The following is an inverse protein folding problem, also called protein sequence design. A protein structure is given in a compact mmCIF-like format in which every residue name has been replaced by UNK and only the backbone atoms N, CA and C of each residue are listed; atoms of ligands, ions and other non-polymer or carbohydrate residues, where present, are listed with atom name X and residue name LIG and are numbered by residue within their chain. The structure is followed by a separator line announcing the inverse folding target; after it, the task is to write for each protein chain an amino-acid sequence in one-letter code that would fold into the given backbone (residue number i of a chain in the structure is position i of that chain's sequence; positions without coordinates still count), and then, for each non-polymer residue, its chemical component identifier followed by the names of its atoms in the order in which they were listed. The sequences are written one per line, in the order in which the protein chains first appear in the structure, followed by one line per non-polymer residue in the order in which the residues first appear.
data_IF_549833997766
#
_entry.id   IF_549833997766
#
_cell.length_a   1.000
_cell.length_b   1.000
_cell.length_c   1.000
_cell.angle_alpha   90.00
_cell.angle_beta   90.00
_cell.angle_gamma   90.00
#
_symmetry.space_group_name_H-M   'P 1'
#
loop_
_entity.id
_entity.type
_entity.pdbx_description
1 polymer ?
#
# COMPACT_ATOMS: atom_id res chain seq x y z
N UNK A 1 -46.00 -37.68 -13.99
CA UNK A 1 -46.74 -37.31 -14.55
C UNK A 1 -47.11 -35.69 -14.57
N UNK A 2 -46.16 -35.23 -15.48
CA UNK A 2 -46.31 -33.45 -15.52
C UNK A 2 -45.27 -33.01 -16.48
N UNK A 3 -45.19 -33.20 -18.24
CA UNK A 3 -44.19 -32.72 -19.14
C UNK A 3 -43.74 -31.58 -19.11
N UNK A 4 -42.82 -30.88 -19.27
CA UNK A 4 -41.97 -30.59 -20.17
C UNK A 4 -42.43 -28.47 -20.94
N UNK A 5 -41.44 -28.27 -20.71
CA UNK A 5 -41.34 -26.93 -21.38
C UNK A 5 -39.40 -26.72 -21.47
N UNK A 6 -39.16 -26.97 -22.47
CA UNK A 6 -37.50 -26.52 -22.91
C UNK A 6 -37.48 -25.78 -24.03
N UNK A 7 -36.74 -24.53 -23.59
CA UNK A 7 -36.02 -23.60 -24.68
C UNK A 7 -34.85 -23.11 -24.68
N UNK A 8 -33.90 -23.04 -25.57
CA UNK A 8 -32.43 -23.24 -25.91
C UNK A 8 -32.10 -21.53 -25.82
N UNK A 9 -30.84 -22.11 -25.92
CA UNK A 9 -29.86 -20.81 -25.87
C UNK A 9 -29.94 -19.41 -27.23
N UNK A 10 -28.56 -18.67 -26.41
CA UNK A 10 -28.13 -17.60 -27.61
C UNK A 10 -28.19 -16.54 -27.04
N UNK A 11 -27.01 -15.35 -27.62
CA UNK A 11 -25.62 -15.12 -26.57
C UNK A 11 -25.73 -13.64 -26.72
N UNK A 12 -25.44 -12.83 -25.90
CA UNK A 12 -24.68 -11.47 -26.13
C UNK A 12 -25.19 -10.31 -25.33
N UNK A 13 -24.57 -10.30 -23.77
CA UNK A 13 -25.30 -9.05 -23.05
C UNK A 13 -23.19 -8.81 -22.01
N UNK A 14 -22.62 -8.16 -22.77
CA UNK A 14 -21.75 -7.38 -22.27
C UNK A 14 -21.88 -6.42 -20.78
N UNK A 15 -21.24 -7.11 -19.99
CA UNK A 15 -21.72 -6.08 -18.50
C UNK A 15 -20.32 -5.40 -18.57
N UNK A 16 -20.85 -3.88 -19.79
CA UNK A 16 -20.29 -2.87 -18.98
C UNK A 16 -20.46 -1.90 -17.75
N UNK A 17 -19.32 -2.19 -16.72
CA UNK A 17 -19.09 -1.67 -15.41
C UNK A 17 -19.20 -0.57 -15.96
N UNK A 18 -20.04 0.10 -15.70
CA UNK A 18 -20.56 1.38 -15.65
C UNK A 18 -20.40 2.36 -14.24
N UNK A 19 -18.89 3.12 -14.83
CA UNK A 19 -18.71 4.42 -14.05
C UNK A 19 -19.80 5.10 -13.65
N UNK A 20 -20.48 5.01 -12.54
CA UNK A 20 -21.25 6.30 -12.44
C UNK A 20 -20.57 7.09 -11.47
N UNK A 21 -20.26 8.10 -12.19
CA UNK A 21 -19.54 9.43 -11.71
C UNK A 21 -21.14 9.58 -10.91
N UNK A 22 -21.33 9.75 -9.67
CA UNK A 22 -22.18 10.67 -9.14
C UNK A 22 -22.16 11.64 -8.90
N UNK A 23 -22.89 11.88 -10.12
CA UNK A 23 -24.09 13.61 -10.08
C UNK A 23 -24.99 13.70 -8.78
N UNK A 24 -24.64 14.66 -7.64
CA UNK A 24 -26.16 14.64 -6.94
C UNK A 24 -26.86 15.92 -6.99
N UNK A 25 -28.27 15.62 -7.71
CA UNK A 25 -29.06 16.46 -7.92
C UNK A 25 -29.73 16.99 -7.01
N UNK A 26 -30.21 18.82 -6.69
CA UNK A 26 -30.90 19.51 -6.00
C UNK A 26 -31.25 21.01 -6.68
N UNK A 27 -31.67 21.17 -7.32
CA UNK A 27 -32.53 22.18 -6.56
C UNK A 27 -32.15 23.23 -6.06
N UNK A 28 -33.04 24.31 -6.37
CA UNK A 28 -33.59 25.34 -6.32
C UNK A 28 -32.84 26.12 -4.86
N UNK A 29 -32.13 26.61 -4.86
CA UNK A 29 -31.53 27.83 -3.41
C UNK A 29 -30.55 28.72 -3.85
N UNK A 30 -31.09 29.63 -4.05
CA UNK A 30 -30.23 30.93 -4.14
C UNK A 30 -29.24 31.45 -2.85
N UNK A 31 -28.17 31.93 -3.61
CA UNK A 31 -27.17 32.86 -2.99
C UNK A 31 -25.94 31.04 -2.10
N UNK A 32 -25.30 31.42 -2.87
CA UNK A 32 -23.64 30.41 -2.43
C UNK A 32 -22.41 31.26 -3.38
N UNK A 33 -21.71 31.96 -2.76
CA UNK A 33 -20.60 32.27 -4.08
C UNK A 33 -19.35 31.80 -3.54
N UNK A 34 -19.23 30.23 -4.66
CA UNK A 34 -18.38 29.66 -4.75
C UNK A 34 -17.04 30.04 -5.70
N UNK A 35 -15.92 30.58 -4.72
CA UNK A 35 -14.90 30.59 -4.71
C UNK A 35 -14.17 29.03 -5.76
N UNK A 36 -14.75 28.49 -6.04
CA UNK A 36 -13.65 27.18 -6.17
C UNK A 36 -12.11 27.58 -6.52
N UNK A 37 -11.34 26.92 -5.62
CA UNK A 37 -9.41 26.83 -6.36
C UNK A 37 -9.28 26.69 -7.38
N UNK A 38 -9.29 27.61 -8.02
CA UNK A 38 -8.50 27.85 -9.41
C UNK A 38 -7.53 26.26 -9.12
N UNK A 39 -8.02 25.46 -10.52
CA UNK A 39 -7.42 24.25 -10.50
C UNK A 39 -6.12 24.34 -11.77
N UNK A 40 -4.88 24.58 -11.62
CA UNK A 40 -4.49 24.54 -12.75
C UNK A 40 -3.71 23.51 -13.41
N UNK A 41 -3.03 23.22 -13.99
CA UNK A 41 -2.30 22.29 -14.56
C UNK A 41 -0.67 22.34 -13.59
N UNK A 42 0.07 21.25 -13.37
CA UNK A 42 1.57 21.04 -12.75
C UNK A 42 2.34 20.48 -13.22
N UNK A 43 3.67 20.18 -12.84
CA UNK A 43 4.69 19.24 -12.97
C UNK A 43 5.12 19.13 -11.83
N UNK A 44 4.68 17.83 -11.70
CA UNK A 44 5.36 16.99 -10.28
C UNK A 44 7.15 17.10 -10.25
N UNK A 45 7.72 17.47 -9.00
CA UNK A 45 9.08 17.34 -8.66
C UNK A 45 9.82 15.72 -8.72
N UNK A 46 10.69 15.36 -9.61
CA UNK A 46 11.14 14.04 -9.48
C UNK A 46 11.29 13.40 -8.73
N UNK A 47 11.02 13.50 -7.27
CA UNK A 47 11.61 13.45 -5.99
C UNK A 47 10.62 12.47 -5.27
N UNK A 48 9.55 12.48 -5.83
CA UNK A 48 7.94 11.64 -5.49
C UNK A 48 7.69 10.52 -6.14
N UNK A 49 6.99 9.64 -5.29
CA UNK A 49 6.77 8.33 -6.09
C UNK A 49 5.28 8.47 -6.87
N UNK A 50 4.53 8.30 -7.71
CA UNK A 50 3.30 8.41 -8.60
C UNK A 50 3.32 10.53 -9.04
N UNK A 51 3.93 11.08 -9.26
CA UNK A 51 4.34 12.10 -9.78
C UNK A 51 3.67 12.17 -11.02
N UNK A 52 3.99 11.06 -11.83
CA UNK A 52 3.52 11.16 -13.08
C UNK A 52 1.90 10.67 -13.35
N UNK A 53 1.43 9.86 -12.59
CA UNK A 53 0.22 9.23 -12.78
C UNK A 53 -0.53 10.79 -11.70
N UNK A 54 0.04 11.45 -11.00
CA UNK A 54 -0.89 12.86 -10.47
C UNK A 54 -1.02 13.63 -11.48
N UNK A 55 0.22 13.88 -12.64
CA UNK A 55 0.23 14.96 -13.80
C UNK A 55 -0.63 14.35 -14.81
N UNK A 56 -0.84 13.03 -14.61
CA UNK A 56 -1.68 12.86 -16.10
C UNK A 56 -3.27 12.72 -15.43
N UNK A 57 -3.50 12.59 -14.35
CA UNK A 57 -5.14 12.84 -13.57
C UNK A 57 -5.85 14.06 -13.43
N UNK A 58 -4.88 14.79 -13.53
CA UNK A 58 -4.26 16.39 -13.11
C UNK A 58 -5.20 16.89 -14.64
N UNK A 59 -4.58 16.63 -15.84
CA UNK A 59 -4.75 16.57 -16.75
C UNK A 59 -6.04 16.32 -17.31
N UNK A 60 -6.43 15.03 -17.42
CA UNK A 60 -7.72 14.45 -17.39
C UNK A 60 -9.00 15.52 -16.76
N UNK A 61 -8.35 15.50 -15.44
CA UNK A 61 -9.27 16.43 -14.30
C UNK A 61 -10.13 17.81 -15.30
N UNK A 62 -8.36 18.51 -15.88
CA UNK A 62 -9.05 20.08 -16.64
C UNK A 62 -8.99 20.17 -18.03
N UNK A 63 -9.32 18.53 -18.70
CA UNK A 63 -9.35 18.07 -20.08
C UNK A 63 -10.47 19.45 -20.59
N UNK A 64 -11.67 19.56 -20.54
CA UNK A 64 -12.62 20.61 -20.89
C UNK A 64 -12.07 21.80 -20.99
N UNK A 65 -11.24 22.62 -20.00
CA UNK A 65 -10.58 23.69 -19.89
C UNK A 65 -9.53 24.09 -20.86
N UNK A 66 -8.55 22.89 -20.61
CA UNK A 66 -7.88 23.17 -21.53
C UNK A 66 -7.75 22.89 -23.71
N UNK A 67 -8.87 22.42 -23.63
CA UNK A 67 -9.62 22.15 -24.98
C UNK A 67 -10.37 23.61 -25.20
N UNK A 68 -11.04 24.40 -23.73
CA UNK A 68 -11.43 25.62 -24.23
C UNK A 68 -10.22 26.76 -24.22
N UNK A 69 -9.07 26.45 -23.61
CA UNK A 69 -8.04 27.27 -23.49
C UNK A 69 -7.03 27.55 -24.97
N UNK A 70 -7.21 26.49 -25.68
CA UNK A 70 -6.33 26.45 -26.99
C UNK A 70 -7.13 27.11 -28.22
N UNK A 71 -8.39 27.18 -27.84
CA UNK A 71 -9.33 27.81 -28.89
C UNK A 71 -9.57 28.97 -28.80
N UNK A 72 -9.22 29.42 -27.44
CA UNK A 72 -9.29 31.29 -27.46
C UNK A 72 -8.61 32.40 -27.92
N UNK A 73 -8.98 33.62 -28.25
CA UNK A 73 -8.21 34.62 -28.84
C UNK A 73 -7.33 35.13 -28.03
N UNK A 74 -6.72 34.89 -26.73
CA UNK A 74 -5.59 35.30 -26.14
C UNK A 74 -4.65 34.04 -26.06
N UNK A 75 -4.69 32.81 -26.45
CA UNK A 75 -3.77 31.35 -26.83
C UNK A 75 -3.23 31.71 -28.25
N UNK A 76 -4.00 32.77 -29.07
CA UNK A 76 -3.96 32.56 -30.43
C UNK A 76 -2.69 33.99 -30.59
N UNK A 77 -3.56 34.42 -29.99
CA UNK A 77 -2.07 36.11 -29.53
C UNK A 77 -0.93 35.80 -29.01
N UNK A 78 -0.47 34.67 -28.25
CA UNK A 78 0.98 34.48 -27.66
C UNK A 78 1.32 33.56 -28.71
N UNK A 79 2.21 33.77 -29.34
CA UNK A 79 3.27 33.55 -30.32
C UNK A 79 4.50 33.17 -29.90
N UNK A 80 4.40 31.96 -28.86
CA UNK A 80 5.39 30.63 -28.72
C UNK A 80 4.77 29.69 -28.97
N UNK A 81 3.50 29.45 -29.64
CA UNK A 81 2.98 28.22 -30.53
C UNK A 81 3.28 28.36 -31.71
N UNK A 82 4.07 26.95 -31.40
CA UNK A 82 4.60 26.38 -33.24
C UNK A 82 3.30 25.36 -33.27
N UNK A 83 2.85 26.58 -34.18
CA UNK A 83 1.38 26.05 -35.03
C UNK A 83 2.01 25.62 -36.82
N UNK A 84 3.29 25.39 -36.76
CA UNK A 84 3.62 25.20 -38.55
C UNK A 84 2.56 24.35 -39.01
N UNK A 85 1.35 23.82 -38.76
CA UNK A 85 0.51 23.50 -39.47
C UNK A 85 0.85 21.74 -39.01
N UNK A 86 1.39 21.26 -38.61
CA UNK A 86 1.91 20.11 -38.23
C UNK A 86 0.75 19.18 -37.24
N UNK A 87 0.93 17.74 -37.86
CA UNK A 87 -0.18 17.33 -37.15
C UNK A 87 0.00 16.80 -35.33
N UNK A 88 1.17 17.79 -34.92
CA UNK A 88 1.61 17.94 -33.34
C UNK A 88 1.33 19.42 -32.87
N UNK A 89 0.43 19.93 -32.93
CA UNK A 89 0.03 20.92 -32.51
C UNK A 89 -0.45 20.61 -30.90
N UNK A 90 -0.52 21.40 -30.19
CA UNK A 90 -1.83 21.16 -28.84
C UNK A 90 -2.38 21.33 -28.97
N UNK A 91 -3.27 22.01 -30.15
CA UNK A 91 -4.69 21.56 -30.79
C UNK A 91 -4.90 20.63 -30.94
N UNK A 92 -4.50 20.09 -32.09
CA UNK A 92 -4.51 18.38 -32.75
C UNK A 92 -4.60 17.60 -31.20
N UNK A 93 -3.54 17.31 -30.86
CA UNK A 93 -3.40 16.58 -29.58
C UNK A 93 -4.62 16.76 -27.84
N UNK A 94 -5.03 17.88 -28.04
CA UNK A 94 -5.94 17.97 -27.11
C UNK A 94 -7.39 17.82 -27.30
N UNK A 95 -7.99 17.96 -29.17
CA UNK A 95 -9.00 17.44 -29.60
C UNK A 95 -8.70 15.61 -29.98
N UNK A 96 -7.48 14.81 -30.25
CA UNK A 96 -7.33 13.29 -30.45
C UNK A 96 -8.16 12.72 -29.47
N UNK A 97 -9.24 12.43 -29.31
CA UNK A 97 -9.97 12.00 -28.63
C UNK A 97 -8.95 9.90 -28.16
N UNK A 98 -9.18 9.40 -29.25
CA UNK A 98 -8.98 8.72 -29.74
C UNK A 98 -7.03 7.98 -29.25
N UNK A 99 -6.24 8.81 -29.67
CA UNK A 99 -5.20 9.08 -29.81
C UNK A 99 -4.25 9.58 -28.79
N UNK A 100 -4.95 10.40 -27.73
CA UNK A 100 -3.99 11.38 -26.63
C UNK A 100 -4.67 10.83 -25.48
N UNK A 101 -6.17 11.19 -25.31
CA UNK A 101 -7.01 10.89 -24.14
C UNK A 101 -7.19 9.72 -23.97
N UNK A 102 -8.04 8.67 -24.64
CA UNK A 102 -8.15 7.54 -24.38
C UNK A 102 -6.52 6.01 -23.46
N UNK A 103 -5.29 6.58 -24.37
CA UNK A 103 -4.20 6.26 -23.88
C UNK A 103 -3.99 6.54 -22.52
N UNK A 104 -4.33 7.64 -22.17
CA UNK A 104 -4.19 8.38 -21.21
C UNK A 104 -4.87 7.66 -19.98
N UNK A 105 -5.91 7.20 -20.23
CA UNK A 105 -6.93 7.05 -19.37
C UNK A 105 -6.66 5.32 -19.40
N UNK A 106 -6.00 4.66 -20.51
CA UNK A 106 -5.36 3.52 -20.01
C UNK A 106 -4.29 3.34 -18.85
N UNK A 107 -3.38 4.18 -19.28
CA UNK A 107 -2.35 4.11 -18.64
C UNK A 107 -2.43 4.46 -17.02
N UNK A 108 -3.54 5.27 -17.09
CA UNK A 108 -3.94 5.50 -14.97
C UNK A 108 -4.45 4.69 -14.37
N UNK A 109 -5.57 3.49 -15.51
CA UNK A 109 -6.07 2.58 -14.70
C UNK A 109 -5.25 1.54 -14.65
N UNK A 110 -4.21 1.22 -15.51
CA UNK A 110 -2.94 0.03 -15.34
C UNK A 110 -2.23 0.87 -13.86
N UNK A 111 -2.01 1.91 -13.83
CA UNK A 111 -1.12 2.29 -13.11
C UNK A 111 -1.68 2.23 -10.73
N UNK A 112 -3.19 2.78 -11.37
CA UNK A 112 -3.94 2.77 -10.50
C UNK A 112 -3.82 2.05 -9.10
N UNK A 113 -3.49 0.52 -9.45
CA UNK A 113 -3.52 -0.68 -7.89
C UNK A 113 -1.85 -0.67 -7.89
N UNK A 114 -1.27 -0.31 -8.58
CA UNK A 114 0.58 0.19 -8.57
C UNK A 114 0.41 1.23 -7.41
N UNK A 115 -0.02 2.31 -7.98
CA UNK A 115 0.08 3.45 -6.56
C UNK A 115 -1.08 3.05 -5.31
N UNK A 116 -1.75 2.30 -5.27
CA UNK A 116 -2.45 1.69 -4.03
C UNK A 116 -1.34 1.32 -3.20
N UNK A 117 -0.44 0.05 -3.93
CA UNK A 117 0.23 -0.37 -3.03
C UNK A 117 1.66 -0.04 -2.98
N UNK A 118 1.75 1.37 -3.75
CA UNK A 118 3.01 2.48 -3.29
C UNK A 118 2.59 3.04 -1.59
N UNK A 119 1.26 3.53 -2.03
CA UNK A 119 0.51 4.28 -0.91
C UNK A 119 0.98 3.27 0.52
N UNK A 120 0.05 1.99 0.57
CA UNK A 120 0.20 1.33 1.66
C UNK A 120 1.18 0.70 2.47
N UNK A 121 2.51 0.65 1.03
CA UNK A 121 4.05 0.80 1.86
C UNK A 121 4.45 2.21 2.24
N UNK A 122 3.91 3.14 1.83
CA UNK A 122 4.05 4.34 2.95
C UNK A 122 3.72 4.53 3.66
N UNK A 123 2.42 4.56 4.16
CA UNK A 123 1.98 4.13 5.71
C UNK A 123 2.62 4.10 6.86
N UNK A 124 1.73 4.42 7.71
CA UNK A 124 2.34 4.28 8.94
C UNK A 124 1.94 2.86 10.15
N UNK A 125 1.12 2.44 9.01
CA UNK A 125 0.31 0.80 9.82
C UNK A 125 0.44 -0.19 9.50
N UNK A 126 0.46 -1.30 10.18
CA UNK A 126 1.09 -2.39 9.79
C UNK A 126 0.34 -2.99 8.49
N UNK A 127 1.48 -3.25 7.49
CA UNK A 127 1.14 -3.49 6.12
C UNK A 127 1.84 -4.96 5.55
N UNK A 128 2.65 -5.42 6.26
CA UNK A 128 3.66 -6.60 5.99
C UNK A 128 2.89 -7.65 5.25
N UNK A 129 1.85 -8.10 5.79
CA UNK A 129 1.02 -9.18 5.38
C UNK A 129 -0.20 -8.84 4.28
N UNK A 130 0.14 -7.89 3.46
CA UNK A 130 -0.68 -7.80 2.55
C UNK A 130 -0.06 -7.39 1.06
N UNK A 131 1.16 -7.32 1.61
CA UNK A 131 2.34 -6.86 -0.01
C UNK A 131 1.99 -8.14 -1.27
N UNK A 132 2.10 -9.20 -0.68
CA UNK A 132 1.95 -10.57 -1.52
C UNK A 132 0.93 -10.15 -2.32
N UNK A 133 -0.48 -10.41 -1.55
CA UNK A 133 -1.90 -10.00 -2.17
C UNK A 133 -2.29 -9.32 -3.01
N UNK A 134 -1.61 -8.06 -2.75
CA UNK A 134 -1.41 -6.59 -3.59
C UNK A 134 -1.01 -6.83 -5.04
N UNK A 135 0.52 -7.79 -4.77
CA UNK A 135 0.95 -7.71 -5.87
C UNK A 135 0.43 -8.76 -7.02
N UNK A 136 -0.36 -9.79 -6.40
CA UNK A 136 -1.09 -10.67 -7.04
C UNK A 136 -2.15 -10.01 -7.76
N UNK A 137 -2.94 -8.82 -6.91
CA UNK A 137 -3.77 -8.07 -7.21
C UNK A 137 -3.85 -7.70 -8.73
N UNK A 138 -2.55 -6.75 -8.63
CA UNK A 138 -1.66 -6.09 -9.28
C UNK A 138 -1.77 -6.93 -11.04
N UNK A 139 -0.87 -8.50 -10.94
CA UNK A 139 -1.06 -9.46 -11.98
C UNK A 139 -2.25 -9.80 -12.75
N UNK A 140 -3.53 -9.70 -11.30
CA UNK A 140 -4.48 -10.08 -12.03
C UNK A 140 -5.28 -8.87 -13.01
N UNK A 141 -5.24 -7.88 -12.53
CA UNK A 141 -5.25 -6.61 -13.29
C UNK A 141 -4.51 -5.92 -14.87
N UNK A 142 -3.21 -6.85 -14.60
CA UNK A 142 -2.60 -6.22 -15.92
C UNK A 142 -3.26 -7.66 -16.91
N UNK A 143 -3.54 -8.93 -16.66
CA UNK A 143 -4.19 -10.07 -17.04
C UNK A 143 -5.37 -9.65 -17.80
N UNK A 144 -5.94 -8.84 -16.64
CA UNK A 144 -7.50 -8.35 -17.45
C UNK A 144 -7.42 -7.21 -18.49
N UNK A 145 -6.10 -6.38 -18.79
CA UNK A 145 -6.43 -5.37 -19.48
C UNK A 145 -6.33 -5.66 -20.98
N UNK A 146 -6.53 -5.12 -21.56
CA UNK A 146 -6.39 -4.90 -23.10
C UNK A 146 -5.42 -3.86 -24.02
N UNK A 147 -4.75 -3.03 -22.92
CA UNK A 147 -3.17 -2.02 -23.61
C UNK A 147 -2.32 -3.44 -24.45
N UNK A 148 -2.05 -2.27 -25.47
CA UNK A 148 -1.31 -3.18 -26.53
C UNK A 148 0.39 -3.15 -25.88
N UNK A 149 0.62 -2.46 -25.06
CA UNK A 149 1.80 -2.80 -24.07
C UNK A 149 2.06 -3.91 -22.91
N UNK A 150 0.83 -4.77 -22.80
CA UNK A 150 0.13 -5.82 -21.63
C UNK A 150 1.54 -6.37 -21.24
N UNK A 151 2.20 -7.35 -22.35
CA UNK A 151 3.14 -7.86 -22.23
C UNK A 151 4.20 -7.67 -21.56
N UNK A 152 4.42 -6.14 -22.11
CA UNK A 152 5.90 -5.50 -20.99
C UNK A 152 5.35 -4.82 -19.89
N UNK A 153 3.99 -4.75 -19.37
CA UNK A 153 3.88 -4.66 -18.16
C UNK A 153 3.95 -5.81 -17.39
N UNK A 154 3.45 -7.17 -17.58
CA UNK A 154 3.58 -7.69 -16.88
C UNK A 154 4.99 -8.48 -17.25
N UNK A 155 5.96 -8.40 -17.86
CA UNK A 155 7.10 -8.84 -17.81
C UNK A 155 7.75 -7.37 -16.55
N UNK A 156 7.76 -6.29 -16.20
CA UNK A 156 8.23 -5.68 -15.34
C UNK A 156 7.52 -5.82 -14.04
N UNK A 157 6.41 -6.14 -13.98
CA UNK A 157 5.52 -6.22 -12.88
C UNK A 157 6.40 -8.04 -12.18
N UNK A 158 6.88 -9.10 -12.76
CA UNK A 158 7.34 -10.13 -13.00
C UNK A 158 8.44 -9.60 -12.08
N UNK A 159 9.77 -9.00 -12.78
CA UNK A 159 10.51 -8.71 -12.56
C UNK A 159 10.81 -7.93 -11.19
N UNK A 160 9.74 -7.20 -11.08
CA UNK A 160 9.28 -6.50 -9.52
C UNK A 160 9.29 -7.33 -8.54
N UNK A 161 8.49 -8.21 -9.07
CA UNK A 161 7.90 -9.03 -7.71
C UNK A 161 9.14 -9.78 -7.29
N UNK A 162 10.18 -10.15 -7.99
CA UNK A 162 11.06 -11.09 -7.87
C UNK A 162 12.20 -10.54 -6.85
N UNK A 163 12.20 -9.07 -6.97
CA UNK A 163 13.17 -7.56 -6.59
C UNK A 163 12.42 -7.40 -5.40
N UNK A 164 11.27 -7.20 -4.99
CA UNK A 164 10.35 -6.88 -4.12
C UNK A 164 10.36 -7.89 -3.06
N UNK A 165 9.47 -8.89 -3.05
CA UNK A 165 9.13 -9.76 -2.00
C UNK A 165 10.11 -10.42 -1.47
N UNK A 166 9.99 -10.64 -0.75
CA UNK A 166 10.93 -11.65 0.43
C UNK A 166 10.18 -12.62 1.34
N UNK A 167 11.09 -13.35 2.12
CA UNK A 167 10.26 -13.97 3.14
C UNK A 167 10.00 -13.49 4.05
N UNK A 168 10.12 -12.53 4.53
CA UNK A 168 9.01 -11.25 5.22
C UNK A 168 7.60 -11.65 4.66
N UNK A 169 7.51 -11.25 3.88
CA UNK A 169 6.52 -10.28 2.36
C UNK A 169 5.53 -11.95 2.65
N UNK A 170 5.77 -12.89 2.89
CA UNK A 170 5.43 -14.12 2.72
C UNK A 170 4.66 -14.57 4.09
N UNK A 171 6.11 -14.57 4.49
CA UNK A 171 5.58 -15.12 6.18
C UNK A 171 4.22 -14.02 7.06
N UNK A 172 4.88 -12.38 6.64
CA UNK A 172 3.32 -11.72 6.78
C UNK A 172 2.20 -12.07 6.17
N UNK A 173 1.85 -12.21 5.47
CA UNK A 173 0.64 -12.81 4.11
C UNK A 173 0.01 -13.58 4.74
N UNK A 174 1.07 -15.06 5.32
CA UNK A 174 0.50 -16.20 5.82
C UNK A 174 0.18 -16.22 7.12
N UNK A 175 0.83 -14.79 7.34
CA UNK A 175 0.11 -15.20 9.30
C UNK A 175 -0.90 -13.54 9.65
N UNK A 176 -1.24 -13.18 8.36
CA UNK A 176 -2.53 -12.45 8.42
C UNK A 176 -3.82 -12.75 8.47
N UNK A 177 -4.77 -12.30 9.63
CA UNK A 177 -5.91 -13.04 9.32
C UNK A 177 -6.86 -12.61 8.85
N UNK A 178 -6.63 -11.90 8.10
CA UNK A 178 -7.56 -11.53 6.87
C UNK A 178 -7.15 -12.19 5.87
N UNK A 179 -6.59 -13.06 5.63
CA UNK A 179 -6.01 -14.05 4.87
C UNK A 179 -6.13 -15.48 5.08
N UNK A 180 -6.81 -15.26 6.50
CA UNK A 180 -6.76 -17.06 7.12
C UNK A 180 -7.61 -17.99 5.83
N UNK A 181 -8.37 -17.68 5.00
CA UNK A 181 -9.08 -18.77 3.99
C UNK A 181 -8.79 -18.74 2.72
N UNK A 182 -7.07 -18.03 2.25
CA UNK A 182 -6.70 -18.41 1.71
C UNK A 182 -6.14 -19.59 1.61
N UNK A 183 -5.25 -20.18 0.08
CA UNK A 183 -4.69 -21.50 0.16
C UNK A 183 -2.97 -20.99 0.28
N UNK A 184 -2.27 -21.26 0.98
CA UNK A 184 -0.92 -20.93 0.97
C UNK A 184 -0.22 -21.39 0.22
N UNK A 185 0.34 -20.74 -0.67
CA UNK A 185 1.66 -20.97 -2.25
C UNK A 185 2.80 -21.59 -1.65
N UNK A 186 3.21 -22.28 -2.03
CA UNK A 186 4.96 -22.57 -1.90
C UNK A 186 6.40 -21.98 -1.51
N UNK A 187 5.96 -20.85 -1.99
CA UNK A 187 6.72 -19.59 -1.39
C UNK A 187 6.26 -18.78 -0.44
N UNK A 188 5.36 -18.85 0.07
CA UNK A 188 4.59 -18.55 1.30
C UNK A 188 5.05 -19.38 2.32
N UNK A 189 5.22 -20.44 1.70
CA UNK A 189 5.14 -21.68 3.45
C UNK A 189 6.59 -21.27 3.26
N UNK A 190 7.64 -21.63 2.54
CA UNK A 190 9.35 -21.53 2.59
C UNK A 190 9.23 -20.04 3.52
N UNK A 191 9.04 -19.20 3.08
CA UNK A 191 9.22 -17.69 3.38
C UNK A 191 8.57 -17.79 4.86
N UNK A 192 7.77 -18.48 5.75
CA UNK A 192 6.96 -18.65 6.76
C UNK A 192 8.41 -19.24 7.67
N UNK A 193 8.69 -20.23 6.62
CA UNK A 193 9.49 -21.49 7.85
C UNK A 193 11.06 -20.61 8.04
N UNK A 194 11.40 -20.24 7.22
CA UNK A 194 12.69 -19.07 6.88
C UNK A 194 12.37 -17.78 8.23
N UNK A 195 11.68 -17.63 8.08
CA UNK A 195 11.32 -16.31 9.08
C UNK A 195 11.24 -16.59 10.36
N UNK A 196 10.28 -18.09 10.60
CA UNK A 196 9.88 -18.70 12.18
C UNK A 196 11.27 -19.17 12.32
N UNK A 197 12.13 -19.77 11.80
CA UNK A 197 13.44 -20.27 11.94
C UNK A 197 14.30 -19.15 12.88
N UNK A 198 14.50 -17.92 12.22
CA UNK A 198 15.37 -16.98 12.13
C UNK A 198 14.73 -16.23 13.61
N UNK A 199 13.26 -15.69 13.86
CA UNK A 199 12.80 -14.87 15.08
C UNK A 199 12.66 -16.74 16.50
N UNK A 200 13.23 -17.64 15.76
CA UNK A 200 13.25 -18.55 17.02
C UNK A 200 14.50 -18.36 17.64
N UNK A 201 15.65 -18.36 16.58
CA UNK A 201 16.96 -17.87 16.72
C UNK A 201 17.46 -17.14 17.72
N UNK A 202 16.73 -15.55 17.14
CA UNK A 202 16.72 -14.67 17.69
C UNK A 202 16.52 -14.93 19.40
N UNK A 203 15.27 -15.23 19.82
CA UNK A 203 14.13 -15.13 20.30
C UNK A 203 15.29 -16.54 21.87
N UNK A 204 16.39 -17.74 21.19
CA UNK A 204 16.80 -18.07 22.23
C UNK A 204 18.02 -17.44 22.14
N UNK A 205 18.83 -16.71 21.36
CA UNK A 205 19.73 -15.77 21.51
C UNK A 205 19.14 -14.61 23.13
N UNK A 206 18.22 -14.12 22.80
CA UNK A 206 17.60 -12.96 23.77
C UNK A 206 17.50 -13.79 25.50
N UNK A 207 17.15 -14.72 25.57
CA UNK A 207 16.84 -15.58 26.20
C UNK A 207 18.06 -15.85 27.42
N UNK A 208 19.74 -15.98 26.45
CA UNK A 208 20.49 -16.23 26.98
C UNK A 208 21.14 -14.64 27.16
N UNK A 209 21.38 -14.22 27.76
CA UNK A 209 21.60 -12.30 28.18
C UNK A 209 22.04 -12.14 29.59
N UNK A 210 22.05 -13.60 30.21
CA UNK A 210 22.02 -13.01 31.67
C UNK A 210 23.43 -12.91 32.31
N UNK A 211 23.77 -14.02 31.73
CA UNK A 211 25.90 -13.92 31.93
C UNK A 211 26.49 -13.89 30.82
N UNK A 212 28.21 -13.73 31.08
CA UNK A 212 28.76 -13.48 30.04
C UNK A 212 29.39 -14.98 29.37
N UNK A 213 29.19 -15.77 30.22
CA UNK A 213 28.67 -17.29 29.80
C UNK A 213 27.70 -17.88 29.13
N UNK A 214 26.62 -17.61 28.89
CA UNK A 214 25.73 -17.39 28.79
C UNK A 214 25.26 -16.87 27.04
N UNK A 215 25.87 -15.80 27.25
CA UNK A 215 26.06 -14.81 25.67
C UNK A 215 27.36 -15.46 25.17
N UNK A 216 28.11 -15.96 25.30
CA UNK A 216 29.22 -16.42 24.43
C UNK A 216 28.18 -17.92 23.83
N UNK A 217 28.00 -18.58 24.82
CA UNK A 217 26.81 -19.84 24.07
C UNK A 217 25.15 -19.22 23.40
N UNK A 218 25.37 -17.94 23.39
CA UNK A 218 24.96 -17.48 22.41
C UNK A 218 24.86 -17.39 21.09
N UNK A 219 26.41 -16.98 21.14
CA UNK A 219 27.06 -16.92 20.00
C UNK A 219 27.10 -17.63 18.83
N UNK A 220 27.12 -18.97 19.35
CA UNK A 220 27.55 -20.04 18.99
C UNK A 220 26.17 -20.46 18.34
N UNK A 221 25.03 -20.04 18.79
CA UNK A 221 23.59 -20.87 18.10
C UNK A 221 23.10 -20.66 16.40
N UNK A 222 22.80 -21.37 15.78
CA UNK A 222 22.01 -21.18 14.90
C UNK A 222 21.02 -22.19 14.48
N UNK A 223 20.30 -21.77 13.03
CA UNK A 223 18.89 -22.44 12.85
C UNK A 223 18.60 -24.11 13.36
N UNK A 224 19.84 -24.78 13.44
CA UNK A 224 20.04 -26.09 13.60
C UNK A 224 19.94 -26.89 15.06
N UNK A 225 20.32 -25.66 16.21
CA UNK A 225 20.22 -25.80 17.44
C UNK A 225 19.30 -26.18 18.28
N UNK A 226 19.89 -27.46 19.09
CA UNK A 226 18.24 -28.04 19.64
C UNK A 226 17.09 -27.34 19.83
N UNK A 227 17.49 -26.43 20.59
CA UNK A 227 16.57 -25.52 21.37
C UNK A 227 15.65 -24.18 20.26
N UNK A 228 16.70 -24.33 19.49
CA UNK A 228 16.00 -23.35 18.14
C UNK A 228 14.68 -24.13 17.83
N UNK A 229 15.21 -25.84 16.80
CA UNK A 229 14.43 -26.46 16.13
C UNK A 229 13.71 -26.74 16.82
N UNK A 230 13.32 -26.53 18.38
CA UNK A 230 12.38 -27.18 19.24
C UNK A 230 11.46 -26.05 19.35
N UNK A 231 11.56 -25.32 19.07
CA UNK A 231 10.64 -23.40 19.56
C UNK A 231 10.49 -23.43 17.64
N UNK A 232 10.82 -23.54 16.92
CA UNK A 232 10.24 -23.46 15.28
C UNK A 232 9.32 -24.71 15.15
N UNK A 233 9.74 -25.92 15.65
CA UNK A 233 8.45 -26.88 15.66
C UNK A 233 7.27 -26.63 16.10
N UNK A 234 7.62 -26.03 17.43
CA UNK A 234 5.45 -25.89 18.20
C UNK A 234 5.56 -24.62 17.50
N UNK A 235 6.22 -23.55 16.78
CA UNK A 235 5.26 -22.63 16.28
C UNK A 235 4.37 -23.49 14.57
N UNK A 236 5.55 -24.65 14.39
CA UNK A 236 4.86 -24.84 12.71
C UNK A 236 3.92 -26.02 13.42
N UNK A 237 3.91 -26.49 14.08
CA UNK A 237 2.32 -26.91 15.08
C UNK A 237 1.30 -26.57 14.97
N UNK A 238 1.65 -25.59 16.07
CA UNK A 238 0.71 -24.50 16.32
C UNK A 238 0.13 -24.09 14.90
N UNK A 239 0.66 -23.62 13.92
CA UNK A 239 0.85 -22.76 12.41
C UNK A 239 -0.53 -23.79 11.71
N UNK A 240 0.02 -25.42 12.18
CA UNK A 240 -1.65 -26.17 11.59
C UNK A 240 -2.88 -26.23 12.26
N UNK A 241 -2.89 -26.00 13.41
CA UNK A 241 -4.16 -25.85 14.11
C UNK A 241 -4.94 -23.94 13.51
N UNK A 242 -3.86 -22.76 13.51
CA UNK A 242 -4.31 -21.81 12.53
C UNK A 242 -5.08 -22.31 11.22
N UNK A 243 -4.34 -22.81 10.78
CA UNK A 243 -4.82 -23.54 8.84
C UNK A 243 -5.74 -24.54 8.95
N UNK A 244 -5.82 -25.03 9.71
CA UNK A 244 -7.20 -26.18 10.19
C UNK A 244 -7.98 -24.88 10.33
N UNK A 245 -8.58 -23.81 10.49
CA UNK A 245 -9.91 -22.90 11.09
C UNK A 245 -10.30 -23.51 11.75
N UNK A 246 -9.87 -24.46 13.13
CA UNK A 246 -10.58 -25.00 13.95
C UNK A 246 -10.69 -24.15 15.21
N UNK A 247 -12.34 -24.39 15.93
CA UNK A 247 -11.80 -23.99 17.41
C UNK A 247 -12.63 -22.46 17.21
N UNK A 248 -11.93 -21.50 17.67
CA UNK A 248 -11.70 -20.27 17.69
C UNK A 248 -11.88 -19.24 16.60
N UNK A 249 -11.25 -20.63 15.42
CA UNK A 249 -11.32 -19.44 14.34
C UNK A 249 -12.02 -19.67 12.74
N UNK A 250 -12.85 -21.02 13.61
CA UNK A 250 -13.83 -21.30 12.65
C UNK A 250 -14.67 -20.54 12.28
N UNK A 251 -15.36 -19.67 13.48
CA UNK A 251 -16.12 -18.52 14.18
C UNK A 251 -16.22 -17.31 12.93
N UNK A 252 -17.49 -17.21 12.53
CA UNK A 252 -17.67 -15.83 11.29
C UNK A 252 -17.45 -14.50 11.90
N UNK A 253 -17.62 -14.34 13.02
CA UNK A 253 -17.33 -13.49 13.60
C UNK A 253 -16.08 -12.96 13.98
N UNK A 254 -15.19 -13.66 14.58
CA UNK A 254 -13.60 -13.88 14.41
C UNK A 254 -13.13 -13.72 12.86
N UNK A 255 -13.38 -14.23 11.90
CA UNK A 255 -13.10 -13.40 10.80
C UNK A 255 -13.61 -12.50 10.07
N UNK A 256 -14.41 -12.21 10.25
CA UNK A 256 -14.91 -10.95 9.73
C UNK A 256 -13.83 -9.61 10.99
N UNK A 257 -14.14 -10.30 12.05
CA UNK A 257 -12.85 -9.39 13.00
C UNK A 257 -11.79 -8.58 12.31
N UNK A 258 -11.18 -9.88 11.68
CA UNK A 258 -9.89 -9.57 11.23
C UNK A 258 -9.86 -8.29 10.12
N UNK A 259 -10.72 -8.22 9.32
CA UNK A 259 -10.79 -7.12 7.93
C UNK A 259 -10.78 -5.81 8.87
N UNK A 260 -11.42 -5.58 10.59
CA UNK A 260 -11.50 -4.43 11.42
C UNK A 260 -10.45 -4.22 12.37
N UNK A 261 -9.47 -5.36 12.29
CA UNK A 261 -8.23 -5.05 13.29
C UNK A 261 -7.51 -5.32 13.25
N UNK A 262 -6.18 -4.58 13.91
CA UNK A 262 -5.15 -4.10 13.44
C UNK A 262 -4.29 -5.76 13.78
N UNK A 263 -3.63 -6.37 12.55
CA UNK A 263 -3.24 -7.89 12.92
C UNK A 263 -2.80 -8.42 14.48
N UNK A 264 -1.99 -7.55 14.73
CA UNK A 264 -1.07 -7.50 16.15
C UNK A 264 -2.57 -7.47 17.20
N UNK A 265 -3.66 -6.85 17.33
CA UNK A 265 -4.38 -6.84 18.11
C UNK A 265 -5.06 -8.42 18.40
N UNK A 266 -5.88 -8.61 16.77
CA UNK A 266 -6.15 -9.88 16.67
C UNK A 266 -6.02 -10.63 17.18
N UNK A 267 -4.27 -11.09 16.87
CA UNK A 267 -3.16 -12.04 17.87
C UNK A 267 -3.41 -11.74 19.16
N UNK A 268 -3.66 -10.83 19.58
CA UNK A 268 -3.47 -10.85 20.91
C UNK A 268 -4.47 -11.32 22.00
N UNK A 269 -5.67 -11.59 21.09
CA UNK A 269 -7.07 -11.43 21.14
C UNK A 269 -7.65 -12.67 21.12
N UNK A 270 -7.23 -13.37 19.74
CA UNK A 270 -7.83 -15.00 19.55
C UNK A 270 -6.53 -15.90 19.95
N UNK A 271 -5.01 -15.40 19.37
CA UNK A 271 -3.90 -16.29 19.46
C UNK A 271 -3.38 -16.70 20.42
N UNK A 272 -4.44 -16.36 22.03
CA UNK A 272 -3.45 -16.69 23.36
C UNK A 272 -3.70 -18.11 23.13
N UNK A 273 -3.97 -19.04 22.67
CA UNK A 273 -4.18 -20.84 22.45
C UNK A 273 -2.61 -21.04 21.51
N UNK A 274 -2.52 -19.86 20.79
CA UNK A 274 -1.27 -20.72 20.14
C UNK A 274 -0.02 -19.40 20.47
N UNK A 275 0.13 -19.77 21.64
CA UNK A 275 1.57 -18.12 21.87
C UNK A 275 2.54 -18.62 21.10
N UNK A 276 3.14 -19.27 20.87
CA UNK A 276 4.60 -19.81 19.72
C UNK A 276 4.40 -18.88 18.21
N UNK A 277 3.21 -19.41 17.93
CA UNK A 277 2.67 -19.05 16.91
C UNK A 277 2.49 -17.25 16.47
N UNK A 278 1.75 -16.70 17.64
CA UNK A 278 1.15 -15.44 17.79
C UNK A 278 2.77 -14.63 18.61
N UNK A 279 3.63 -15.04 19.16
CA UNK A 279 4.91 -14.30 18.88
C UNK A 279 5.44 -13.73 17.58
N UNK A 280 5.64 -15.59 16.45
CA UNK A 280 5.99 -15.14 15.32
C UNK A 280 5.52 -13.75 14.56
N UNK A 281 3.66 -13.57 14.39
CA UNK A 281 3.02 -13.29 13.94
C UNK A 281 3.01 -11.75 14.29
N UNK A 282 3.16 -11.41 15.87
CA UNK A 282 3.17 -10.27 16.22
C UNK A 282 4.18 -9.48 15.84
N UNK A 283 5.33 -10.15 15.47
CA UNK A 283 6.74 -9.85 15.46
C UNK A 283 6.65 -9.39 14.31
N UNK A 284 6.14 -10.48 13.05
CA UNK A 284 6.50 -10.14 11.59
C UNK A 284 5.55 -8.72 11.46
N UNK A 285 4.20 -9.26 11.78
CA UNK A 285 3.30 -8.35 11.08
C UNK A 285 3.50 -6.92 11.45
N UNK A 286 4.24 -6.73 12.93
CA UNK A 286 4.75 -5.12 13.49
C UNK A 286 5.60 -4.50 12.53
N UNK A 287 6.50 -5.30 11.13
CA UNK A 287 7.28 -4.58 11.17
C UNK A 287 7.20 -3.52 9.55
N UNK A 288 7.67 -2.37 9.86
CA UNK A 288 7.62 -1.43 8.92
C UNK A 288 7.72 -2.28 7.22
N UNK A 289 7.35 -1.69 6.12
CA UNK A 289 7.58 -2.72 4.65
C UNK A 289 8.67 -1.28 3.55
N UNK A 290 8.74 -0.03 4.23
CA UNK A 290 8.83 0.90 3.26
C UNK A 290 9.93 1.83 4.21
N UNK A 291 11.13 2.08 3.99
CA UNK A 291 12.56 2.77 4.47
C UNK A 291 11.42 4.48 4.83
N UNK A 292 10.53 4.74 3.94
CA UNK A 292 10.16 6.23 4.04
C UNK A 292 9.52 6.36 5.47
N UNK A 293 9.35 5.29 6.15
CA UNK A 293 9.43 5.51 8.00
C UNK A 293 9.95 6.02 8.50
N UNK A 294 11.60 5.80 8.30
CA UNK A 294 13.09 6.30 8.55
C UNK A 294 13.13 7.33 7.80
N UNK A 295 12.44 8.00 6.42
CA UNK A 295 13.15 9.07 5.77
C UNK A 295 12.53 10.49 6.56
N UNK A 296 10.99 10.25 7.21
CA UNK A 296 10.19 11.14 8.02
C UNK A 296 11.57 11.68 9.38
N UNK A 297 12.13 10.33 9.72
CA UNK A 297 13.19 10.71 10.94
C UNK A 297 14.32 11.45 10.32
N UNK A 298 14.59 10.93 8.99
CA UNK A 298 15.71 11.96 7.92
C UNK A 298 15.53 13.65 7.81
N UNK A 299 14.10 14.12 7.71
CA UNK A 299 13.85 14.93 7.65
C UNK A 299 13.46 16.00 8.73
N UNK A 300 13.29 15.13 10.08
CA UNK A 300 13.07 16.16 11.05
C UNK A 300 14.69 16.03 11.73
N UNK A 301 15.55 15.32 11.08
CA UNK A 301 17.21 15.46 11.91
C UNK A 301 17.57 16.39 10.62
N UNK A 302 17.34 16.54 9.23
CA UNK A 302 17.85 17.74 8.75
C UNK A 302 17.22 18.97 9.04
N UNK A 303 15.70 19.26 9.65
CA UNK A 303 15.28 20.45 10.22
C UNK A 303 16.16 20.80 11.58
N UNK A 304 16.08 19.77 12.13
CA UNK A 304 16.81 19.72 13.52
C UNK A 304 18.29 20.65 13.32
N UNK A 305 18.82 20.18 12.26
CA UNK A 305 20.32 20.63 11.65
C UNK A 305 20.34 21.98 11.36
N UNK A 306 19.19 22.65 10.67
CA UNK A 306 18.93 23.48 9.81
C UNK A 306 18.42 24.59 10.90
N UNK A 307 17.89 24.50 11.63
CA UNK A 307 17.21 25.52 12.51
C UNK A 307 17.96 26.00 13.55
N UNK A 308 18.64 24.99 14.37
CA UNK A 308 19.77 25.15 15.07
C UNK A 308 21.28 25.47 14.27
N UNK A 309 21.17 26.48 13.86
CA UNK A 309 22.83 26.70 13.12
C UNK A 309 23.77 27.00 13.82
N UNK A 310 24.12 26.62 14.45
CA UNK A 310 24.83 26.17 15.48
C UNK A 310 25.74 24.42 15.47
N UNK A 311 26.65 24.41 15.37
CA UNK A 311 27.20 22.76 15.44
C UNK A 311 27.13 21.40 16.59
N UNK A 312 25.68 21.55 16.29
CA UNK A 312 25.05 20.30 16.85
C UNK A 312 26.22 19.04 16.80
N UNK A 313 26.40 18.32 17.80
CA UNK A 313 26.80 16.90 17.38
C UNK A 313 25.99 15.93 17.21
N UNK A 314 26.01 15.06 15.92
CA UNK A 314 25.64 14.17 15.64
C UNK A 314 24.32 13.12 16.90
N UNK A 315 26.06 12.62 17.67
CA UNK A 315 24.62 12.03 19.09
C UNK A 315 23.74 12.63 19.94
N UNK A 316 23.70 14.07 19.29
CA UNK A 316 22.98 15.12 20.43
C UNK A 316 21.65 14.99 19.17
N UNK A 317 21.76 15.47 17.76
CA UNK A 317 20.76 15.31 16.88
C UNK A 317 20.16 14.00 16.91
N UNK A 318 20.79 13.15 16.96
CA UNK A 318 20.07 11.63 17.30
C UNK A 318 19.13 11.64 18.88
N UNK A 319 19.66 12.02 19.65
CA UNK A 319 18.34 12.19 20.47
C UNK A 319 17.30 12.96 20.38
N UNK A 320 17.39 14.60 19.94
CA UNK A 320 16.86 15.03 19.70
C UNK A 320 15.38 14.23 18.79
N UNK A 321 15.96 13.71 17.60
CA UNK A 321 15.11 13.08 16.56
C UNK A 321 14.49 12.05 17.66
N UNK A 322 15.13 11.02 18.39
CA UNK A 322 14.30 10.53 19.34
C UNK A 322 13.20 11.04 20.17
N UNK A 323 13.78 11.88 20.77
CA UNK A 323 12.66 12.56 21.82
C UNK A 323 11.79 12.90 21.00
N UNK A 324 11.48 13.79 19.92
CA UNK A 324 10.84 14.33 19.28
C UNK A 324 9.41 13.15 18.47
N UNK A 325 10.22 12.04 17.94
CA UNK A 325 9.41 11.12 17.59
C UNK A 325 8.89 10.20 18.52
N UNK A 326 9.35 9.82 19.81
CA UNK A 326 9.21 8.98 21.23
C UNK A 326 7.68 10.25 21.66
N UNK A 327 8.30 11.17 21.64
CA UNK A 327 7.03 12.66 21.71
C UNK A 327 5.76 12.37 20.81
N UNK A 328 6.23 12.24 19.94
CA UNK A 328 4.62 12.35 19.01
C UNK A 328 4.11 11.09 18.79
N UNK A 329 5.14 9.70 18.88
CA UNK A 329 4.15 8.64 19.07
C UNK A 329 3.48 8.64 20.41
N UNK A 330 3.80 9.15 21.54
CA UNK A 330 3.25 9.13 22.76
C UNK A 330 1.59 10.06 22.58
N UNK A 331 2.21 11.24 21.81
CA UNK A 331 0.69 12.12 21.55
C UNK A 331 -0.38 11.20 20.59
N UNK A 332 0.46 10.65 19.38
CA UNK A 332 -0.71 9.71 18.62
C UNK A 332 -1.41 8.65 19.76
N UNK A 333 -0.53 8.10 20.50
CA UNK A 333 -1.15 6.74 21.46
C UNK A 333 -2.43 7.99 22.31
N UNK A 334 -2.16 8.96 22.84
CA UNK A 334 -3.19 9.82 23.70
C UNK A 334 -3.90 10.06 23.11
N UNK A 335 -4.02 10.36 21.81
CA UNK A 335 -5.13 10.95 21.15
C UNK A 335 -5.89 9.55 20.50
N UNK A 336 -5.15 8.32 19.87
CA UNK A 336 -5.59 7.12 19.80
C UNK A 336 -5.51 6.28 20.85
N UNK A 337 -6.44 6.57 22.06
CA UNK A 337 -7.03 5.69 22.74
C UNK A 337 -8.72 5.27 21.85
N UNK A 338 -8.14 4.44 21.51
CA UNK A 338 -8.04 3.09 21.88
C UNK A 338 -7.67 1.88 20.27
N UNK A 339 -7.85 2.27 19.22
CA UNK A 339 -7.72 1.56 17.98
C UNK A 339 -6.08 1.98 17.19
N UNK A 340 -5.03 0.99 16.74
CA UNK A 340 -4.54 0.90 15.81
C UNK A 340 -5.00 1.01 14.44
N UNK A 341 -5.40 1.80 13.35
CA UNK A 341 -6.68 1.79 12.61
C UNK A 341 -6.06 0.21 11.64
N UNK A 342 -6.73 -0.72 11.53
CA UNK A 342 -6.63 -1.81 10.67
C UNK A 342 -6.33 -0.74 9.02
N UNK A 343 -5.17 -1.32 8.20
CA UNK A 343 -4.99 -0.68 6.90
C UNK A 343 -6.09 -1.33 6.24
N UNK A 344 -7.57 -0.78 5.86
CA UNK A 344 -8.06 -1.59 5.23
C UNK A 344 -7.76 -1.76 3.84
N UNK A 345 -8.01 -3.04 3.39
CA UNK A 345 -7.60 -3.86 2.05
C UNK A 345 -7.94 -2.84 1.06
N UNK A 346 -9.18 -2.11 0.73
CA UNK A 346 -9.99 -1.59 -0.25
C UNK A 346 -9.87 -0.14 0.37
N UNK A 347 -8.40 0.50 1.17
CA UNK A 347 -8.56 2.17 1.39
C UNK A 347 -7.85 2.76 0.71
N UNK A 348 -8.26 3.00 -0.67
CA UNK A 348 -7.87 4.01 -1.91
C UNK A 348 -8.11 5.23 -1.27
N UNK A 349 -8.37 5.46 0.52
CA UNK A 349 -8.01 7.26 0.89
C UNK A 349 -6.83 7.51 0.63
N UNK A 350 -7.06 8.36 -0.74
CA UNK A 350 -6.34 9.88 -1.25
C UNK A 350 -6.49 11.04 -0.14
N UNK A 351 -6.49 10.31 1.43
CA UNK A 351 -5.65 11.06 2.34
C UNK A 351 -4.02 11.78 2.83
N UNK A 352 -3.64 12.08 1.33
CA UNK A 352 -2.54 12.46 1.57
C UNK A 352 -3.03 14.11 1.78
N UNK A 353 -3.62 14.40 3.35
CA UNK A 353 -3.50 15.83 3.89
C UNK A 353 -2.22 15.96 4.22
N UNK A 354 -0.93 15.30 3.73
CA UNK A 354 0.04 16.15 3.55
C UNK A 354 0.11 17.53 2.84
N UNK A 355 -0.50 18.89 3.57
CA UNK A 355 -0.37 20.09 3.16
C UNK A 355 0.51 20.32 1.57
N UNK A 356 0.06 20.69 0.71
CA UNK A 356 -0.15 21.50 -0.41
C UNK A 356 -0.62 23.18 0.69
N UNK A 357 -0.37 23.13 1.51
CA UNK A 357 -0.76 24.33 2.52
C UNK A 357 0.24 25.49 2.33
N UNK A 358 1.37 25.22 1.39
CA UNK A 358 2.10 26.53 0.82
C UNK A 358 2.30 26.93 -0.30
N UNK A 359 1.42 25.90 -0.89
CA UNK A 359 0.97 26.59 -2.48
C UNK A 359 -0.21 27.99 -2.84
N UNK A 360 -0.77 28.54 -1.37
CA UNK A 360 -1.14 29.74 -1.68
C UNK A 360 -0.03 30.65 -0.57
N UNK A 361 0.95 31.55 -1.47
CA UNK A 361 0.87 32.90 -0.86
C UNK A 361 0.56 33.30 -2.33
#
# INVERSE_FOLDING_TARGET
MGRVGVAEDGPGGETQAAWACQSVPSGHSKNASWSSPKIGLYRAKETRFAGKVREMARMLRVKTDLQHVVISAGFAEHSDTTDDGSENSVKSILFDDPGFWKPLVEALNVMTPVVALLRLMDGEAPSMGKIVPRMNEIYDHLMKSTVVWKERALKIHKDRTEYLLSPMHHAGYALDPEFIDHDMHENTQDGLIIVTERLCLRDAMLSMQSTPREMEAARSLTIESPEVASRAGNAMEQLSLYQARDGAFSKSYVKDSAKRMAPGAWWATYGKHLPSLASVACSVLAQPVCASACERNWSIYGQIKRANRTRLRHHVADKLVFCHEALHMRKNLSKASAKQNAVKWDSDTDSDDSDDAEDFR
#
